data_IF_338639112673
#
_entry.id   IF_338639112673
#
_cell.length_a   1.000
_cell.length_b   1.000
_cell.length_c   1.000
_cell.angle_alpha   90.00
_cell.angle_beta   90.00
_cell.angle_gamma   90.00
#
_symmetry.space_group_name_H-M   'P 1'
#
loop_
_entity.id
_entity.type
_entity.pdbx_description
1 polymer ?
#
# COMPACT_ATOMS: atom_id res chain seq x y z
N UNK A 1 18.56 24.49 9.28
CA UNK A 1 18.62 23.02 9.02
C UNK A 1 18.19 22.36 10.11
N UNK A 2 18.01 22.85 11.54
CA UNK A 2 17.39 21.79 12.40
C UNK A 2 16.10 21.56 12.25
N UNK A 3 14.89 22.08 11.59
CA UNK A 3 13.47 21.92 11.18
C UNK A 3 13.28 20.48 10.24
N UNK A 4 14.04 20.16 10.11
CA UNK A 4 13.70 18.67 9.05
C UNK A 4 14.37 17.66 9.91
N UNK A 5 14.63 17.81 10.91
CA UNK A 5 14.92 16.23 11.79
C UNK A 5 13.88 16.25 13.16
N UNK A 6 12.72 17.38 12.91
CA UNK A 6 11.36 17.27 14.19
C UNK A 6 10.58 17.06 13.80
N UNK A 7 9.69 15.80 14.03
CA UNK A 7 8.42 15.35 13.57
C UNK A 7 7.37 16.45 13.58
N UNK A 8 7.43 17.20 14.20
CA UNK A 8 6.40 18.24 14.13
C UNK A 8 7.31 19.22 13.51
N UNK A 9 8.35 19.87 12.83
CA UNK A 9 9.23 20.41 11.45
C UNK A 9 8.56 21.12 10.69
N UNK A 10 8.00 22.79 10.96
CA UNK A 10 6.83 23.24 9.76
C UNK A 10 7.98 23.39 8.67
N UNK A 11 7.56 22.73 7.22
CA UNK A 11 8.35 22.85 6.21
C UNK A 11 7.46 23.56 5.55
N UNK A 12 8.65 24.54 4.82
CA UNK A 12 7.16 25.43 3.57
C UNK A 12 6.51 25.25 3.15
N UNK A 13 5.51 25.56 2.50
CA UNK A 13 4.30 24.74 2.15
C UNK A 13 4.68 24.33 0.14
N UNK A 14 5.24 25.44 0.09
CA UNK A 14 5.98 24.98 -1.67
C UNK A 14 6.77 23.77 -1.67
N UNK A 15 7.70 23.39 -0.76
CA UNK A 15 8.59 22.60 -0.42
C UNK A 15 7.83 20.92 0.16
N UNK A 16 7.16 21.00 1.02
CA UNK A 16 6.27 19.83 1.42
C UNK A 16 5.43 19.43 0.15
N UNK A 17 4.41 20.25 -0.37
CA UNK A 17 4.25 19.94 -2.09
C UNK A 17 5.18 19.03 -2.93
N UNK A 18 6.38 19.30 -2.98
CA UNK A 18 7.34 19.25 -3.72
C UNK A 18 7.53 17.53 -3.70
N UNK A 19 7.95 17.53 -2.20
CA UNK A 19 8.01 16.04 -1.37
C UNK A 19 6.95 14.95 -1.75
N UNK A 20 5.94 15.87 -1.19
CA UNK A 20 4.88 14.86 -1.21
C UNK A 20 4.79 14.20 -3.07
N UNK A 21 4.90 15.11 -3.77
CA UNK A 21 4.81 14.31 -4.94
C UNK A 21 5.87 13.67 -5.46
N UNK A 22 6.90 13.77 -5.19
CA UNK A 22 8.47 12.97 -5.37
C UNK A 22 8.22 12.11 -4.44
N UNK A 23 7.32 11.71 -3.33
CA UNK A 23 6.87 10.35 -2.22
C UNK A 23 5.90 9.63 -3.61
N UNK A 24 4.82 10.47 -3.86
CA UNK A 24 4.01 9.48 -4.67
C UNK A 24 4.40 8.83 -5.90
N UNK A 25 5.01 9.97 -6.45
CA UNK A 25 5.45 8.81 -7.42
C UNK A 25 6.24 7.98 -7.60
N UNK A 26 7.88 7.84 -6.46
CA UNK A 26 7.89 6.85 -5.85
C UNK A 26 7.32 5.78 -5.70
N UNK A 27 6.31 5.79 -4.93
CA UNK A 27 4.99 5.03 -4.38
C UNK A 27 4.03 4.58 -5.71
N UNK A 28 3.96 5.20 -6.85
CA UNK A 28 3.45 4.39 -7.99
C UNK A 28 4.00 4.03 -8.18
N UNK A 29 5.43 3.91 -8.61
CA UNK A 29 6.00 3.23 -9.47
C UNK A 29 6.30 1.62 -8.70
N UNK A 30 6.57 1.81 -7.26
CA UNK A 30 6.84 0.44 -6.40
C UNK A 30 5.78 -0.48 -6.86
N UNK A 31 4.17 0.22 -6.62
CA UNK A 31 2.97 -0.30 -6.58
C UNK A 31 2.63 -0.98 -8.27
N UNK A 32 3.26 0.01 -9.06
CA UNK A 32 2.86 -0.55 -10.60
C UNK A 32 3.40 -1.84 -11.01
N UNK A 33 4.47 -2.47 -10.21
CA UNK A 33 5.25 -3.54 -10.90
C UNK A 33 4.56 -5.19 -10.15
N UNK A 34 3.98 -4.61 -8.87
CA UNK A 34 3.82 -6.23 -8.54
C UNK A 34 1.89 -6.20 -9.17
N UNK A 35 1.22 -5.35 -9.13
CA UNK A 35 -0.23 -5.30 -9.69
C UNK A 35 -0.34 -5.70 -11.12
N UNK A 36 0.69 -4.90 -11.73
CA UNK A 36 0.89 -5.66 -13.02
C UNK A 36 1.21 -6.93 -13.13
N UNK A 37 2.12 -7.75 -12.63
CA UNK A 37 2.57 -8.94 -12.57
C UNK A 37 1.73 -9.87 -12.24
N UNK A 38 0.92 -9.53 -11.06
CA UNK A 38 -0.14 -10.47 -10.65
C UNK A 38 -1.44 -10.55 -11.70
N UNK A 39 -1.69 -9.33 -12.47
CA UNK A 39 -2.95 -9.40 -13.09
C UNK A 39 -2.69 -9.67 -14.12
N UNK A 40 -1.78 -9.46 -15.13
CA UNK A 40 -1.61 -10.38 -16.31
C UNK A 40 -1.06 -11.41 -15.91
N UNK A 41 -0.46 -12.31 -15.24
CA UNK A 41 -0.41 -13.69 -14.41
C UNK A 41 -2.05 -14.18 -14.26
N UNK A 42 -3.20 -13.44 -13.95
CA UNK A 42 -4.18 -13.69 -13.90
C UNK A 42 -5.29 -14.02 -15.24
N UNK A 43 -4.10 -13.65 -16.45
CA UNK A 43 -5.19 -13.23 -17.80
C UNK A 43 -6.13 -11.79 -17.62
N UNK A 44 -6.41 -10.83 -16.64
CA UNK A 44 -6.73 -9.47 -16.78
C UNK A 44 -6.36 -8.94 -17.38
N UNK A 45 -7.55 -7.93 -18.25
CA UNK A 45 -7.05 -7.36 -19.54
C UNK A 45 -6.17 -5.64 -19.11
N UNK A 46 -5.66 -5.24 -19.73
CA UNK A 46 -5.21 -3.66 -19.22
C UNK A 46 -5.67 -3.21 -18.69
N UNK A 47 -7.06 -2.61 -19.21
CA UNK A 47 -7.86 -1.56 -18.79
C UNK A 47 -8.32 -2.12 -17.07
N UNK A 48 -8.80 -3.43 -16.86
CA UNK A 48 -8.98 -3.52 -15.76
C UNK A 48 -7.79 -3.40 -14.56
N UNK A 49 -6.27 -3.74 -14.87
CA UNK A 49 -4.76 -3.57 -14.29
C UNK A 49 -4.89 -1.89 -14.13
N UNK A 50 -5.11 -1.30 -15.29
CA UNK A 50 -4.98 0.05 -14.61
C UNK A 50 -6.62 0.47 -13.59
N UNK A 51 -7.81 0.11 -13.91
CA UNK A 51 -8.03 -0.19 -13.01
C UNK A 51 -7.94 -0.37 -11.43
N UNK A 52 -7.64 -1.45 -11.28
CA UNK A 52 -6.68 -1.62 -10.08
C UNK A 52 -5.76 -1.01 -9.50
N UNK A 53 -4.89 -0.43 -9.99
CA UNK A 53 -3.55 0.71 -9.78
C UNK A 53 -4.42 1.67 -9.51
N UNK A 54 -5.60 2.52 -9.89
CA UNK A 54 -6.07 3.51 -9.28
C UNK A 54 -6.80 3.23 -8.11
N UNK A 55 -7.26 2.12 -7.97
CA UNK A 55 -8.16 1.49 -6.28
C UNK A 55 -6.91 1.67 -5.84
N UNK A 56 -6.12 0.51 -6.02
CA UNK A 56 -4.51 0.27 -4.63
C UNK A 56 -4.38 1.80 -4.42
N UNK A 57 -3.93 2.66 -5.64
CA UNK A 57 -3.51 4.11 -4.93
C UNK A 57 -4.47 4.89 -4.11
N UNK A 58 -5.37 4.87 -4.59
CA UNK A 58 -6.65 5.56 -3.69
C UNK A 58 -6.18 5.10 -2.11
N UNK A 59 -6.50 3.52 -1.87
CA UNK A 59 -6.61 2.97 -0.91
C UNK A 59 -5.11 3.45 0.02
N UNK A 60 -4.48 3.14 -0.79
CA UNK A 60 -2.66 3.57 -0.12
C UNK A 60 -2.75 4.85 0.07
N UNK A 61 -3.44 5.82 -0.25
CA UNK A 61 -3.49 7.02 0.92
C UNK A 61 -4.30 7.24 1.49
N UNK A 62 -5.66 6.72 1.85
CA UNK A 62 -6.13 6.37 2.76
C UNK A 62 -5.38 5.74 3.95
N UNK A 63 -4.98 4.79 3.76
CA UNK A 63 -3.97 3.76 4.89
C UNK A 63 -3.65 4.56 5.62
N UNK A 64 -2.18 5.30 4.72
CA UNK A 64 -1.65 6.32 4.97
C UNK A 64 -1.50 7.51 5.66
N UNK A 65 -2.88 8.33 5.54
CA UNK A 65 -3.76 8.93 6.51
C UNK A 65 -3.74 8.15 7.76
N UNK A 66 -4.78 7.39 7.78
CA UNK A 66 -5.18 6.28 8.97
C UNK A 66 -3.60 5.98 9.98
N UNK A 67 -2.84 5.44 9.15
CA UNK A 67 -1.34 5.29 10.12
C UNK A 67 -1.01 7.04 10.42
N UNK A 68 -1.14 7.86 10.11
CA UNK A 68 -0.20 9.46 10.54
C UNK A 68 -1.12 9.63 11.68
N UNK A 69 -2.42 9.72 11.35
CA UNK A 69 -3.71 10.23 12.42
C UNK A 69 -4.41 8.86 12.95
N UNK A 70 -3.71 8.32 13.99
CA UNK A 70 -4.52 6.90 14.11
C UNK A 70 -5.45 6.83 14.87
N UNK A 71 -6.79 5.90 14.49
CA UNK A 71 -8.33 6.24 15.46
C UNK A 71 -8.21 5.01 16.16
N UNK A 72 -8.19 5.34 17.31
CA UNK A 72 -8.20 4.43 18.58
C UNK A 72 -6.54 3.60 18.91
N UNK A 73 -6.60 2.60 18.19
CA UNK A 73 -5.25 1.46 18.29
C UNK A 73 -4.47 1.69 17.12
N UNK A 74 -5.08 1.78 15.82
CA UNK A 74 -4.67 1.44 14.15
C UNK A 74 -3.73 2.72 14.06
N UNK A 75 -2.89 2.58 14.00
CA UNK A 75 -2.05 3.35 13.11
C UNK A 75 -0.79 4.02 14.26
N UNK A 76 0.46 4.10 13.74
CA UNK A 76 1.57 3.90 14.48
C UNK A 76 1.94 5.51 15.43
N UNK A 77 1.06 6.63 14.55
CA UNK A 77 1.39 7.97 14.87
C UNK A 77 2.53 8.48 13.86
N UNK A 78 3.47 7.44 12.96
CA UNK A 78 4.74 7.68 12.45
C UNK A 78 4.36 8.07 11.35
N UNK A 79 4.80 8.78 10.73
CA UNK A 79 4.75 9.33 8.70
C UNK A 79 5.11 7.81 8.01
N UNK A 80 4.52 6.90 7.98
CA UNK A 80 5.00 5.70 7.04
C UNK A 80 3.99 6.11 6.02
N UNK A 81 4.59 5.27 5.01
CA UNK A 81 3.55 5.48 3.68
C UNK A 81 3.30 4.38 3.44
N UNK A 82 2.34 3.22 2.85
CA UNK A 82 2.19 1.92 3.05
C UNK A 82 2.02 1.51 1.32
N UNK A 83 2.43 0.70 0.77
CA UNK A 83 3.11 0.25 -0.56
C UNK A 83 1.95 -1.29 -0.38
N UNK A 84 1.75 -1.91 -1.67
CA UNK A 84 1.79 -3.31 -1.84
C UNK A 84 3.63 -3.94 -1.31
N UNK A 85 3.46 -5.18 -0.79
CA UNK A 85 4.58 -5.64 -0.29
C UNK A 85 5.00 -6.73 -1.54
N UNK A 86 6.36 -6.38 -2.00
CA UNK A 86 6.67 -7.24 -3.21
C UNK A 86 7.28 -9.14 -2.69
N UNK A 87 6.90 -9.27 -1.43
CA UNK A 87 7.11 -10.59 -0.79
C UNK A 87 6.38 -11.66 -1.42
N UNK A 88 4.76 -10.77 -1.59
CA UNK A 88 3.44 -11.93 -1.97
C UNK A 88 3.36 -11.90 -3.32
N UNK A 89 4.56 -11.14 -4.30
CA UNK A 89 4.24 -11.38 -5.65
C UNK A 89 4.33 -12.16 -6.12
N UNK A 90 5.53 -12.89 -6.11
CA UNK A 90 5.48 -14.70 -6.70
C UNK A 90 4.77 -15.52 -6.39
N UNK A 91 3.73 -15.60 -5.10
CA UNK A 91 2.53 -16.64 -4.73
C UNK A 91 1.68 -16.08 -5.34
N UNK A 92 1.51 -14.91 -5.00
CA UNK A 92 -0.16 -14.51 -5.90
C UNK A 92 -0.15 -14.62 -7.37
N UNK A 93 1.45 -14.19 -7.93
CA UNK A 93 1.54 -14.54 -9.13
C UNK A 93 0.83 -16.26 -9.67
N UNK A 94 1.32 -16.81 -8.95
CA UNK A 94 1.57 -18.27 -9.09
C UNK A 94 -0.22 -18.74 -9.08
N UNK A 95 -0.84 -18.08 -7.61
CA UNK A 95 -2.38 -18.27 -7.14
C UNK A 95 -3.46 -17.79 -8.53
N UNK A 96 -2.84 -17.31 -8.87
CA UNK A 96 -3.66 -15.67 -9.93
C UNK A 96 -3.71 -16.91 -11.43
N UNK A 97 -2.32 -17.24 -11.73
CA UNK A 97 -2.13 -18.28 -12.45
C UNK A 97 -3.27 -19.41 -12.96
N UNK A 98 -3.15 -20.35 -11.57
CA UNK A 98 -3.44 -21.70 -11.36
C UNK A 98 -4.96 -21.36 -10.76
N UNK A 99 -5.44 -20.92 -10.34
CA UNK A 99 -6.75 -20.55 -9.70
C UNK A 99 -7.75 -19.39 -10.02
N UNK A 100 -6.95 -18.36 -10.55
CA UNK A 100 -7.61 -17.13 -11.39
C UNK A 100 -7.36 -15.64 -10.26
N UNK A 101 -7.78 -15.04 -10.63
CA UNK A 101 -7.98 -13.49 -9.98
C UNK A 101 -8.42 -14.03 -8.49
N UNK A 102 -9.85 -14.28 -8.47
CA UNK A 102 -10.88 -14.00 -7.31
C UNK A 102 -10.07 -14.84 -6.20
N UNK A 103 -9.85 -16.21 -6.57
CA UNK A 103 -8.72 -17.11 -5.82
C UNK A 103 -7.29 -16.08 -5.18
N UNK A 104 -7.28 -15.45 -6.14
CA UNK A 104 -5.65 -14.60 -5.37
C UNK A 104 -6.67 -13.38 -4.16
N UNK A 105 -7.26 -12.34 -4.83
CA UNK A 105 -8.23 -11.95 -3.91
C UNK A 105 -8.92 -12.34 -2.69
N UNK A 106 -9.33 -13.54 -2.31
CA UNK A 106 -10.11 -13.83 -1.49
C UNK A 106 -8.47 -14.41 -0.16
N UNK A 107 -7.30 -15.20 -0.37
CA UNK A 107 -6.41 -15.34 -0.29
C UNK A 107 -6.01 -14.16 0.44
N UNK A 108 -5.71 -13.20 0.08
CA UNK A 108 -4.95 -11.71 0.52
C UNK A 108 -6.38 -11.25 1.64
N UNK A 109 -7.68 -11.21 1.16
CA UNK A 109 -8.67 -10.89 2.11
C UNK A 109 -8.42 -11.50 3.79
N UNK A 110 -8.55 -12.51 3.69
CA UNK A 110 -8.15 -13.91 4.92
C UNK A 110 -7.14 -13.81 5.46
N UNK A 111 -5.58 -13.52 4.62
CA UNK A 111 -4.68 -13.04 4.84
C UNK A 111 -4.58 -11.78 5.73
N UNK A 112 -4.76 -10.97 5.27
CA UNK A 112 -5.56 -9.95 6.09
C UNK A 112 -6.10 -9.96 7.09
N UNK A 113 -7.34 -10.21 6.88
CA UNK A 113 -7.87 -10.48 8.18
C UNK A 113 -6.65 -11.23 9.84
N UNK A 114 -6.45 -12.11 9.26
CA UNK A 114 -5.18 -13.06 10.53
C UNK A 114 -4.41 -11.55 10.86
N UNK A 115 -3.38 -11.39 9.68
CA UNK A 115 -2.75 -10.34 10.43
C UNK A 115 -2.89 -9.21 10.80
N UNK A 116 -4.18 -8.83 10.63
CA UNK A 116 -4.58 -7.70 11.37
C UNK A 116 -5.13 -8.20 12.99
N UNK A 117 -5.75 -9.44 13.00
CA UNK A 117 -6.23 -10.23 14.18
C UNK A 117 -5.04 -9.76 14.91
N UNK A 118 -3.64 -10.44 14.62
CA UNK A 118 -2.67 -10.60 15.09
C UNK A 118 -1.55 -9.45 15.87
N UNK A 119 -1.95 -8.71 14.62
CA UNK A 119 -1.78 -6.70 15.10
C UNK A 119 -2.19 -6.46 16.31
N UNK A 120 -3.46 -6.70 16.32
CA UNK A 120 -4.32 -6.01 17.59
C UNK A 120 -4.37 -6.59 19.09
N UNK A 121 -3.99 -8.21 18.64
CA UNK A 121 -3.87 -8.83 19.63
C UNK A 121 -2.27 -8.89 20.64
N UNK A 122 -1.25 -8.93 19.53
CA UNK A 122 0.32 -8.46 19.75
C UNK A 122 0.26 -7.29 20.77
N UNK A 123 0.23 -7.55 21.70
CA UNK A 123 0.87 -6.85 23.04
C UNK A 123 2.39 -6.86 22.89
N UNK A 124 3.50 -6.05 22.71
CA UNK A 124 4.22 -5.53 22.90
C UNK A 124 4.59 -4.94 24.36
#
# INVERSE_FOLDING_TARGET
>A
MENLYKLDGKVPILKAILFGLKHILAMFVANLSPITLIGLASSLKQTEIAFLLQNAMFIAGIVTLIQLYPIWKIGPRLPIVMSVSFNFVAILTYVGATYGYASAMGAVLIGGLIEGCLGLLARY
#
